data_IF_462290309842
#
_entry.id   IF_462290309842
#
_cell.length_a   1.000
_cell.length_b   1.000
_cell.length_c   1.000
_cell.angle_alpha   90.00
_cell.angle_beta   90.00
_cell.angle_gamma   90.00
#
_symmetry.space_group_name_H-M   'P 1'
#
loop_
_entity.id
_entity.type
_entity.pdbx_description
1 polymer ?
#
# COMPACT_ATOMS: atom_id res chain seq x y z
N UNK A 1 -19.44 18.15 -2.34
CA UNK A 1 -18.51 18.75 -1.11
C UNK A 1 -16.94 18.31 -1.96
N UNK A 2 -16.33 19.26 -2.18
CA UNK A 2 -14.89 18.69 -3.29
C UNK A 2 -13.99 17.72 -1.48
N UNK A 3 -13.52 17.12 -1.61
CA UNK A 3 -12.28 16.35 -0.79
C UNK A 3 -11.02 17.13 -1.37
N UNK A 4 -10.34 17.42 -0.36
CA UNK A 4 -8.76 17.56 -1.24
C UNK A 4 -7.76 16.04 -1.32
N UNK A 5 -8.59 14.87 -1.41
CA UNK A 5 -7.81 13.59 -1.50
C UNK A 5 -8.67 12.58 -1.66
N UNK A 6 -9.36 12.67 -3.12
CA UNK A 6 -10.75 11.79 -3.72
C UNK A 6 -9.88 10.62 -3.49
N UNK A 7 -8.85 10.17 -4.34
CA UNK A 7 -8.42 8.83 -4.23
C UNK A 7 -8.19 8.02 -3.29
N UNK A 8 -7.68 9.07 -1.79
CA UNK A 8 -7.38 8.14 -0.79
C UNK A 8 -8.98 7.87 0.58
N UNK A 9 -10.09 8.75 -0.48
CA UNK A 9 -11.10 8.30 0.45
C UNK A 9 -11.95 6.88 0.31
N UNK A 10 -12.33 6.70 1.24
CA UNK A 10 -13.04 5.53 1.38
C UNK A 10 -14.73 5.43 0.27
N UNK A 11 -14.96 6.57 0.58
CA UNK A 11 -15.66 7.07 -0.68
C UNK A 11 -15.38 6.67 -2.37
N UNK A 12 -14.25 6.48 -2.71
CA UNK A 12 -13.72 6.35 -3.89
C UNK A 12 -13.98 4.36 -4.22
N UNK A 13 -13.87 4.35 -3.10
CA UNK A 13 -14.07 2.76 -2.70
C UNK A 13 -15.41 2.39 -3.60
N UNK A 14 -16.34 3.29 -3.52
CA UNK A 14 -17.95 3.06 -3.45
C UNK A 14 -18.25 3.48 -4.76
N UNK A 15 -17.67 4.65 -5.18
CA UNK A 15 -18.28 5.86 -5.94
C UNK A 15 -17.23 6.45 -6.82
N UNK A 16 -16.44 5.71 -7.03
CA UNK A 16 -14.68 6.29 -8.24
C UNK A 16 -15.13 6.16 -8.67
N UNK A 17 -16.09 5.95 -9.74
CA UNK A 17 -16.26 6.23 -11.38
C UNK A 17 -16.95 7.48 -11.69
N UNK A 18 -17.32 8.21 -10.19
CA UNK A 18 -17.86 9.77 -10.26
C UNK A 18 -16.62 10.39 -9.79
N UNK A 19 -16.14 10.32 -9.10
CA UNK A 19 -14.66 10.73 -8.40
C UNK A 19 -13.73 10.95 -9.50
N UNK A 20 -13.42 9.58 -10.24
CA UNK A 20 -12.57 10.32 -11.48
C UNK A 20 -12.88 11.20 -12.72
N UNK A 21 -14.29 10.75 -13.19
CA UNK A 21 -14.42 11.68 -14.07
C UNK A 21 -14.69 13.05 -13.73
N UNK A 22 -15.34 13.53 -12.49
CA UNK A 22 -14.78 14.79 -11.94
C UNK A 22 -13.48 15.38 -11.64
N UNK A 23 -12.30 14.50 -11.26
CA UNK A 23 -11.54 14.79 -11.62
C UNK A 23 -10.73 14.89 -13.26
N UNK A 24 -10.50 14.21 -13.56
CA UNK A 24 -11.11 14.66 -15.14
C UNK A 24 -11.34 15.95 -16.12
N UNK A 25 -12.52 16.32 -15.41
CA UNK A 25 -13.19 17.48 -15.67
C UNK A 25 -12.65 18.59 -14.68
N UNK A 26 -12.04 18.37 -13.67
CA UNK A 26 -10.95 19.25 -12.89
C UNK A 26 -9.65 19.80 -13.40
N UNK A 27 -8.95 18.75 -14.50
CA UNK A 27 -8.39 18.87 -14.78
C UNK A 27 -8.09 19.26 -17.01
N UNK A 28 -9.26 19.16 -17.21
CA UNK A 28 -9.23 19.78 -18.54
C UNK A 28 -9.49 18.60 -19.45
N UNK A 29 -9.11 17.49 -18.52
CA UNK A 29 -9.04 16.29 -20.05
C UNK A 29 -10.31 15.86 -20.39
N UNK A 30 -10.21 14.92 -21.68
CA UNK A 30 -10.96 14.97 -22.71
C UNK A 30 -11.90 13.82 -22.26
N UNK A 31 -13.23 13.79 -21.86
CA UNK A 31 -13.71 12.72 -21.45
C UNK A 31 -14.25 11.83 -22.43
N UNK A 32 -13.28 10.94 -23.32
CA UNK A 32 -13.43 9.69 -24.01
C UNK A 32 -13.40 8.62 -23.23
N UNK A 33 -14.56 8.08 -22.58
CA UNK A 33 -14.88 7.04 -21.85
C UNK A 33 -16.19 6.29 -22.49
N UNK A 34 -15.55 5.01 -22.99
CA UNK A 34 -16.82 4.16 -23.48
C UNK A 34 -17.23 3.78 -21.73
N UNK A 35 -18.17 4.51 -21.55
CA UNK A 35 -18.71 4.19 -20.07
C UNK A 35 -18.89 2.68 -19.79
N UNK A 36 -20.00 2.30 -20.45
CA UNK A 36 -21.06 1.04 -20.51
C UNK A 36 -20.43 -0.48 -19.80
N UNK A 37 -19.65 -1.26 -20.36
CA UNK A 37 -18.84 -2.11 -20.49
C UNK A 37 -17.52 -1.79 -19.45
N UNK A 38 -17.22 -0.94 -19.59
CA UNK A 38 -16.14 -0.31 -18.78
C UNK A 38 -16.21 0.23 -17.12
N UNK A 39 -17.60 0.19 -17.37
CA UNK A 39 -18.18 0.82 -15.78
C UNK A 39 -18.20 -0.62 -14.91
N UNK A 40 -18.41 -1.60 -15.12
CA UNK A 40 -18.04 -3.23 -14.44
C UNK A 40 -16.35 -3.32 -14.30
N UNK A 41 -15.99 -3.27 -15.11
CA UNK A 41 -14.53 -2.95 -14.68
C UNK A 41 -13.71 -2.08 -14.18
N UNK A 42 -13.79 -0.69 -14.22
CA UNK A 42 -13.58 0.27 -13.13
C UNK A 42 -14.20 -0.23 -12.13
N UNK A 43 -15.15 -0.33 -11.47
CA UNK A 43 -15.40 -1.09 -9.94
C UNK A 43 -14.86 -1.92 -9.25
N UNK A 44 -14.79 -2.78 -10.36
CA UNK A 44 -13.98 -4.31 -9.71
C UNK A 44 -12.45 -3.93 -9.79
N UNK A 45 -11.63 -2.90 -10.62
CA UNK A 45 -10.42 -2.49 -10.71
C UNK A 45 -10.71 -1.15 -9.10
N UNK A 46 -11.03 -0.65 -9.01
CA UNK A 46 -11.27 0.24 -7.74
C UNK A 46 -11.56 -0.95 -6.50
N UNK A 47 -12.23 -1.27 -6.62
CA UNK A 47 -12.35 -2.54 -4.94
C UNK A 47 -11.14 -3.02 -4.96
N UNK A 48 -10.15 -3.61 -6.00
CA UNK A 48 -9.40 -4.22 -5.99
C UNK A 48 -8.29 -3.65 -5.41
N UNK A 49 -7.66 -2.29 -5.88
CA UNK A 49 -7.19 -1.47 -5.42
C UNK A 49 -6.67 -1.38 -3.84
N UNK A 50 -8.37 -1.22 -3.35
CA UNK A 50 -8.67 -1.10 -1.91
C UNK A 50 -8.03 -2.40 -0.87
N UNK A 51 -8.03 -3.45 -1.55
CA UNK A 51 -7.82 -4.93 -0.88
C UNK A 51 -6.50 -4.62 0.01
N UNK A 52 -5.82 -3.83 0.27
CA UNK A 52 -3.90 -3.45 0.94
C UNK A 52 -4.17 -2.55 1.53
N UNK A 53 -5.77 -1.90 1.61
CA UNK A 53 -5.55 -1.25 2.38
C UNK A 53 -6.70 -0.73 3.38
N UNK A 54 -6.12 -0.12 5.09
CA UNK A 54 -6.49 -0.03 6.10
C UNK A 54 -7.40 1.04 5.72
N UNK A 55 -8.69 1.03 6.15
CA UNK A 55 -9.49 2.51 6.30
C UNK A 55 -10.17 2.75 7.60
N UNK A 56 -10.08 3.89 8.01
CA UNK A 56 -10.07 4.22 9.32
C UNK A 56 -11.79 5.57 8.91
N UNK A 57 -12.97 4.93 9.00
CA UNK A 57 -13.79 5.91 8.33
C UNK A 57 -13.60 6.23 7.35
N UNK A 58 -13.40 7.52 6.48
CA UNK A 58 -13.20 7.62 5.04
C UNK A 58 -11.74 8.32 4.40
N UNK A 59 -10.92 7.39 5.69
CA UNK A 59 -9.57 7.78 5.39
C UNK A 59 -8.59 6.62 5.28
N UNK A 60 -8.07 6.22 4.37
CA UNK A 60 -6.79 5.35 4.57
C UNK A 60 -6.07 6.08 5.27
N UNK A 61 -5.43 4.54 6.12
CA UNK A 61 -4.78 5.07 7.75
C UNK A 61 -3.32 4.59 7.21
N UNK A 62 -3.84 2.83 6.68
CA UNK A 62 -2.30 1.96 6.40
C UNK A 62 -2.66 1.73 5.12
N UNK A 63 -1.65 1.02 4.60
CA UNK A 63 -1.25 0.16 3.43
C UNK A 63 -0.17 -0.58 4.15
N UNK A 64 -0.64 -2.05 3.18
CA UNK A 64 0.18 -3.51 2.83
C UNK A 64 0.65 -3.42 1.67
N UNK A 65 1.68 -2.62 1.61
CA UNK A 65 1.94 -3.09 -0.21
C UNK A 65 3.24 -4.30 -0.53
N UNK A 66 2.99 -5.49 0.53
CA UNK A 66 4.09 -6.61 -0.33
C UNK A 66 2.88 -7.38 -0.20
N UNK A 67 1.91 -7.43 -1.66
CA UNK A 67 1.37 -8.69 -1.65
C UNK A 67 0.03 -8.58 -1.14
N UNK A 68 -0.52 -7.67 -0.61
CA UNK A 68 -1.41 -7.30 0.15
C UNK A 68 -1.19 -8.34 1.62
N UNK A 69 0.12 -8.68 1.85
CA UNK A 69 0.26 -9.33 3.33
C UNK A 69 0.57 -8.36 4.67
N UNK A 70 0.01 -8.75 6.20
CA UNK A 70 0.29 -7.49 7.13
C UNK A 70 1.10 -7.75 7.26
N UNK A 71 2.16 -8.79 7.05
CA UNK A 71 3.85 -8.69 7.75
C UNK A 71 4.53 -7.52 7.15
N UNK A 72 4.16 -6.67 6.19
CA UNK A 72 4.98 -5.42 6.14
C UNK A 72 3.69 -4.29 5.65
N UNK A 73 3.83 -3.32 6.23
CA UNK A 73 2.76 -1.79 6.58
C UNK A 73 3.61 -0.57 5.77
N UNK A 74 2.74 0.35 5.29
CA UNK A 74 3.02 1.90 5.14
C UNK A 74 2.27 2.29 5.95
N UNK A 75 2.53 3.45 7.42
CA UNK A 75 1.83 3.54 7.92
C UNK A 75 2.14 5.24 8.05
N UNK A 76 1.40 6.32 7.72
CA UNK A 76 2.00 7.67 8.34
C UNK A 76 2.66 8.26 9.88
N UNK A 77 1.66 7.42 10.51
CA UNK A 77 2.02 7.48 12.00
C UNK A 77 3.58 7.01 12.64
N UNK A 78 4.09 5.88 11.70
CA UNK A 78 5.41 4.81 12.11
C UNK A 78 6.32 5.19 11.03
N UNK A 79 7.68 5.41 11.48
CA UNK A 79 8.49 5.42 10.88
C UNK A 79 9.05 6.80 9.37
N UNK A 80 7.77 7.89 10.11
CA UNK A 80 7.31 8.56 8.80
C UNK A 80 6.84 8.30 7.27
N UNK A 81 5.59 7.19 7.40
CA UNK A 81 5.54 6.51 6.82
C UNK A 81 6.37 5.07 5.81
N UNK A 82 7.22 5.16 6.10
CA UNK A 82 8.34 4.01 5.45
C UNK A 82 7.79 2.88 5.60
N UNK A 83 8.05 1.58 4.84
CA UNK A 83 7.53 0.22 5.15
C UNK A 83 8.37 -0.32 6.15
N UNK A 84 7.43 -0.78 7.53
CA UNK A 84 7.74 -1.27 8.60
C UNK A 84 7.36 -2.57 8.21
N UNK A 85 8.14 -3.70 9.42
CA UNK A 85 7.14 -4.66 10.03
C UNK A 85 6.60 -4.66 10.64
N UNK A 86 5.05 -5.22 10.74
CA UNK A 86 3.47 -4.40 10.85
C UNK A 86 3.98 -4.27 12.74
N UNK A 87 4.24 -5.59 13.01
CA UNK A 87 4.03 -5.87 14.59
C UNK A 87 5.41 -5.01 15.59
N UNK A 88 6.73 -5.55 14.89
CA UNK A 88 7.94 -4.58 15.54
C UNK A 88 7.83 -3.27 15.37
N UNK A 89 7.42 -2.94 13.72
CA UNK A 89 7.84 -1.27 13.25
C UNK A 89 9.31 -1.06 13.13
N UNK A 90 9.92 -2.03 13.10
CA UNK A 90 11.63 -2.11 12.36
C UNK A 90 11.49 -1.90 10.64
N UNK A 91 12.11 -0.98 10.25
CA UNK A 91 11.97 -0.71 9.09
C UNK A 91 12.58 -1.65 8.29
N UNK A 92 11.69 -1.76 7.00
CA UNK A 92 12.05 -3.09 6.20
C UNK A 92 13.43 -2.83 5.29
N UNK A 93 13.85 -2.02 5.06
CA UNK A 93 15.47 -1.28 4.97
C UNK A 93 16.63 -2.27 5.93
N UNK A 94 16.18 -2.09 7.05
CA UNK A 94 17.17 -2.17 8.33
C UNK A 94 17.14 -3.74 8.63
N UNK A 95 15.81 -4.45 8.20
CA UNK A 95 16.57 -5.64 8.47
C UNK A 95 16.93 -6.47 6.80
N UNK A 96 16.58 -6.04 6.02
CA UNK A 96 17.32 -6.36 4.73
C UNK A 96 18.61 -5.82 4.65
N UNK A 97 19.03 -5.22 5.11
CA UNK A 97 20.74 -4.78 5.54
C UNK A 97 20.99 -5.49 6.34
N UNK A 98 20.56 -5.88 7.97
CA UNK A 98 21.04 -7.14 8.39
C UNK A 98 21.37 -8.23 8.39
N UNK A 99 20.62 -8.83 7.17
CA UNK A 99 20.66 -9.80 6.70
C UNK A 99 21.92 -10.01 5.58
N UNK A 100 22.13 -9.00 4.87
CA UNK A 100 23.09 -8.57 4.30
C UNK A 100 24.54 -9.11 5.18
N UNK A 101 24.40 -8.09 6.04
CA UNK A 101 25.52 -8.13 7.09
C UNK A 101 25.62 -9.58 8.18
N UNK A 102 24.72 -9.84 8.43
CA UNK A 102 24.59 -11.06 9.60
C UNK A 102 24.72 -12.59 8.30
N UNK A 103 24.19 -12.48 7.12
CA UNK A 103 24.54 -13.52 6.33
C UNK A 103 23.23 -14.71 7.19
N UNK A 104 21.92 -14.43 7.88
CA UNK A 104 21.66 -15.36 8.39
C UNK A 104 19.73 -14.72 8.80
N UNK A 105 18.89 -15.09 8.50
CA UNK A 105 17.37 -14.32 8.47
C UNK A 105 16.92 -14.78 9.96
N UNK A 106 17.62 -16.01 10.29
CA UNK A 106 17.25 -16.66 11.75
C UNK A 106 18.16 -15.52 12.87
N UNK A 107 19.17 -15.41 11.85
CA UNK A 107 20.22 -14.36 13.69
C UNK A 107 19.58 -12.92 13.10
N UNK A 108 19.18 -12.72 12.53
CA UNK A 108 18.37 -11.26 12.14
C UNK A 108 16.85 -10.94 13.19
N UNK A 109 16.15 -12.01 13.16
CA UNK A 109 14.86 -12.78 13.22
C UNK A 109 15.07 -12.41 14.55
N UNK A 110 16.03 -13.09 15.99
CA UNK A 110 16.51 -13.13 17.03
C UNK A 110 16.80 -11.80 17.34
N UNK A 111 17.64 -10.75 16.76
CA UNK A 111 18.32 -9.97 16.99
C UNK A 111 17.42 -8.64 17.22
N UNK A 112 16.20 -8.47 16.16
CA UNK A 112 15.06 -7.50 16.05
C UNK A 112 13.84 -8.13 16.79
N UNK A 113 13.63 -9.26 17.59
CA UNK A 113 12.70 -9.89 18.05
C UNK A 113 11.34 -10.01 16.36
N UNK A 114 12.01 -9.97 15.66
CA UNK A 114 10.45 -10.47 14.75
C UNK A 114 10.86 -11.81 14.33
N UNK A 115 9.15 -12.44 13.37
CA UNK A 115 9.11 -13.60 13.03
C UNK A 115 9.87 -13.71 11.62
N UNK A 116 10.83 -14.98 11.98
CA UNK A 116 11.62 -14.95 10.67
C UNK A 116 10.93 -14.72 9.32
N UNK A 117 9.73 -15.53 8.93
CA UNK A 117 9.04 -14.62 8.03
C UNK A 117 8.82 -13.46 7.61
N UNK A 118 8.35 -12.51 8.46
CA UNK A 118 8.75 -11.13 8.04
C UNK A 118 10.08 -10.69 8.08
N UNK A 119 10.90 -11.42 8.33
CA UNK A 119 12.30 -10.72 7.76
C UNK A 119 12.81 -11.17 6.20
N UNK A 120 12.03 -12.47 6.34
CA UNK A 120 12.05 -12.98 4.60
C UNK A 120 11.05 -11.89 3.66
N UNK A 121 10.09 -11.86 3.83
CA UNK A 121 9.12 -10.58 3.34
C UNK A 121 10.05 -9.21 3.31
N UNK A 122 10.78 -8.82 4.70
CA UNK A 122 11.22 -7.37 4.55
C UNK A 122 12.26 -7.12 3.11
N UNK A 123 12.94 -8.46 3.17
CA UNK A 123 14.42 -9.02 2.31
C UNK A 123 13.26 -8.55 0.69
N UNK A 124 12.65 -9.95 0.58
CA UNK A 124 12.08 -9.98 -1.17
C UNK A 124 11.10 -8.65 -1.70
N UNK A 125 10.16 -7.90 -0.31
CA UNK A 125 10.34 -6.76 -0.51
C UNK A 125 10.92 -5.54 -1.27
N UNK A 126 12.24 -5.21 -0.67
CA UNK A 126 13.58 -4.43 -0.89
C UNK A 126 13.85 -5.22 -2.50
N UNK A 127 14.19 -6.48 -2.58
CA UNK A 127 14.77 -7.28 -3.75
C UNK A 127 13.86 -6.31 -4.94
N UNK A 128 12.59 -6.75 -4.41
CA UNK A 128 11.85 -6.00 -5.74
C UNK A 128 11.62 -4.63 -5.97
N UNK A 129 11.52 -3.63 -4.79
CA UNK A 129 11.82 -2.76 -4.67
C UNK A 129 13.11 -2.15 -5.48
N UNK A 130 14.20 -2.41 -5.63
CA UNK A 130 15.13 -2.11 -6.17
C UNK A 130 15.30 -2.75 -7.71
N UNK A 131 14.42 -3.48 -8.22
CA UNK A 131 14.68 -4.17 -9.46
C UNK A 131 13.33 -3.32 -10.79
N UNK A 132 12.31 -2.17 -9.52
CA UNK A 132 11.57 -1.54 -10.32
C UNK A 132 12.18 -0.27 -10.77
#
# INVERSE_FOLDING_TARGET
MHTDRPFSSGRFRTDGKTIFLESLEAAGEPKLLDLKEKQYVFKQVVEQSFKDLDLEGDIVTRWRPYRGKDSIVVDPTRSFGQPVASVSGVPTIVLAEAVKAEGSMSRVAALYEVEKAVVHDAVKFHEELMAA
#
